data_IF_648534350655
#
_entry.id   IF_648534350655
#
_cell.length_a   1.000
_cell.length_b   1.000
_cell.length_c   1.000
_cell.angle_alpha   90.00
_cell.angle_beta   90.00
_cell.angle_gamma   90.00
#
_symmetry.space_group_name_H-M   'P 1'
#
loop_
_entity.id
_entity.type
_entity.pdbx_description
1 polymer ?
#
# COMPACT_ATOMS: atom_id res chain seq x y z
N UNK A 1 -19.81 -17.33 8.32
CA UNK A 1 -18.90 -16.78 9.40
C UNK A 1 -17.54 -15.99 8.80
N UNK A 2 -17.39 -15.00 9.36
CA UNK A 2 -16.05 -14.34 8.99
C UNK A 2 -14.96 -14.56 8.24
N UNK A 3 -14.98 -13.99 6.49
CA UNK A 3 -13.90 -14.78 6.07
C UNK A 3 -12.66 -13.63 6.39
N UNK A 4 -11.61 -14.76 6.96
CA UNK A 4 -10.61 -13.57 7.45
C UNK A 4 -9.39 -13.90 6.58
N UNK A 5 -9.48 -12.53 6.14
CA UNK A 5 -8.66 -12.37 4.55
C UNK A 5 -7.21 -12.68 5.04
N UNK A 6 -6.83 -12.39 6.45
CA UNK A 6 -5.43 -12.88 6.51
C UNK A 6 -4.96 -14.40 7.19
N UNK A 7 -5.67 -15.11 6.95
CA UNK A 7 -6.02 -16.58 7.55
C UNK A 7 -5.33 -17.63 6.53
N UNK A 8 -5.85 -16.96 5.54
CA UNK A 8 -5.16 -18.02 4.21
C UNK A 8 -4.51 -17.79 3.40
N UNK A 9 -3.31 -16.90 3.84
CA UNK A 9 -2.17 -16.28 2.29
C UNK A 9 -0.99 -16.28 3.60
N UNK A 10 0.01 -16.97 2.94
CA UNK A 10 1.57 -16.65 3.97
C UNK A 10 1.71 -15.69 4.31
N UNK A 11 2.49 -15.15 5.94
CA UNK A 11 2.81 -13.97 6.47
C UNK A 11 3.77 -12.92 5.36
N UNK A 12 4.52 -13.67 4.45
CA UNK A 12 5.08 -12.68 3.71
C UNK A 12 4.04 -12.06 2.97
N UNK A 13 3.37 -12.29 2.48
CA UNK A 13 2.03 -11.09 1.50
C UNK A 13 1.35 -10.07 1.90
N UNK A 14 1.44 -10.50 3.74
CA UNK A 14 1.03 -9.12 4.64
C UNK A 14 2.38 -7.52 4.74
N UNK A 15 3.58 -8.46 3.70
CA UNK A 15 4.35 -6.95 3.50
C UNK A 15 3.98 -6.29 2.78
N UNK A 16 3.16 -6.73 1.73
CA UNK A 16 3.04 -6.19 0.41
C UNK A 16 2.48 -4.68 0.51
N UNK A 17 1.46 -4.31 1.56
CA UNK A 17 0.65 -2.92 1.51
C UNK A 17 2.15 -2.14 2.67
N UNK A 18 2.88 -2.40 3.77
CA UNK A 18 3.96 -1.93 3.98
C UNK A 18 4.98 -1.77 3.03
N UNK A 19 5.26 -2.47 1.95
CA UNK A 19 5.98 -1.97 0.66
C UNK A 19 5.26 -0.73 -0.18
N UNK A 20 4.61 -1.13 -0.77
CA UNK A 20 3.43 -0.23 -1.66
C UNK A 20 3.62 0.65 -1.18
N UNK A 21 3.10 1.09 0.57
CA UNK A 21 3.13 2.37 0.85
C UNK A 21 4.91 2.97 1.11
N UNK A 22 6.02 2.46 1.69
CA UNK A 22 7.01 3.25 1.75
C UNK A 22 7.09 3.58 -0.32
N UNK A 23 6.98 2.54 -0.77
CA UNK A 23 7.09 3.03 -2.57
C UNK A 23 6.53 4.22 -3.05
N UNK A 24 5.33 4.72 -2.59
CA UNK A 24 4.44 5.57 -2.85
C UNK A 24 5.17 7.24 -2.15
N UNK A 25 5.31 6.91 -0.32
CA UNK A 25 6.01 7.94 0.52
C UNK A 25 7.58 8.12 -0.70
N UNK A 26 8.32 7.61 -1.24
CA UNK A 26 9.44 7.68 -1.59
C UNK A 26 9.29 8.20 -2.92
N UNK A 27 8.51 8.01 -3.57
CA UNK A 27 7.81 8.72 -4.70
C UNK A 27 7.18 9.86 -4.69
N UNK A 28 6.15 10.45 -4.05
CA UNK A 28 5.89 11.39 -3.48
C UNK A 28 6.97 12.06 -2.95
N UNK A 29 7.85 11.76 -2.31
CA UNK A 29 8.56 12.58 -1.38
C UNK A 29 9.81 13.14 -2.88
N UNK A 30 9.85 12.19 -3.63
CA UNK A 30 10.71 12.96 -5.03
C UNK A 30 10.43 13.96 -5.76
N UNK A 31 9.00 13.29 -6.15
CA UNK A 31 8.29 14.17 -7.10
C UNK A 31 7.55 15.70 -6.37
N UNK A 32 7.74 15.65 -5.17
CA UNK A 32 7.49 17.05 -4.45
C UNK A 32 8.66 17.87 -4.11
N UNK A 33 9.93 17.46 -4.09
CA UNK A 33 10.89 18.26 -4.31
C UNK A 33 11.05 20.05 -4.55
N UNK A 34 9.92 20.33 -5.97
CA UNK A 34 10.34 21.26 -6.42
C UNK A 34 9.07 22.65 -5.67
N UNK A 35 8.10 22.16 -5.16
CA UNK A 35 7.16 22.11 -4.52
C UNK A 35 7.25 23.29 -3.11
N UNK A 36 6.54 24.18 -2.88
CA UNK A 36 6.71 24.94 -1.21
C UNK A 36 6.36 23.53 -0.08
N UNK A 37 6.75 24.70 0.87
CA UNK A 37 6.44 23.91 2.22
C UNK A 37 5.34 23.27 2.61
N UNK A 38 4.06 23.37 2.31
CA UNK A 38 2.73 22.91 2.46
C UNK A 38 2.95 21.96 1.48
N UNK A 39 3.34 21.84 0.54
CA UNK A 39 2.79 20.52 -0.51
C UNK A 39 4.24 19.37 -0.18
N UNK A 40 5.12 19.60 0.06
CA UNK A 40 5.70 18.91 0.99
C UNK A 40 5.49 18.13 2.47
N UNK A 41 4.58 18.74 2.86
CA UNK A 41 4.12 18.21 4.07
C UNK A 41 3.15 17.51 4.14
N UNK A 42 2.12 17.34 3.39
CA UNK A 42 0.62 16.91 2.45
C UNK A 42 0.62 15.38 1.32
N UNK A 43 1.60 16.13 0.19
CA UNK A 43 1.45 15.09 -0.70
C UNK A 43 2.28 14.00 0.00
N UNK A 44 3.65 14.00 0.23
CA UNK A 44 4.43 12.47 0.64
C UNK A 44 3.97 11.87 1.42
N UNK A 45 2.91 12.58 2.65
CA UNK A 45 1.67 11.34 3.33
C UNK A 45 0.17 10.98 2.49
N UNK A 46 -0.04 11.76 2.08
CA UNK A 46 -1.04 11.47 1.15
C UNK A 46 -0.70 10.29 0.19
N UNK A 47 0.42 10.30 -1.05
CA UNK A 47 1.26 9.06 -1.75
C UNK A 47 1.42 7.63 -0.90
N UNK A 48 1.21 8.12 0.73
CA UNK A 48 1.95 6.90 1.41
C UNK A 48 0.57 5.92 1.85
N UNK A 49 -0.20 6.95 2.06
CA UNK A 49 -1.92 6.47 2.21
C UNK A 49 -2.39 5.79 1.47
N UNK A 50 -2.34 6.53 -0.29
CA UNK A 50 -2.75 5.29 -1.14
C UNK A 50 -2.05 4.45 -1.96
N UNK A 51 -0.46 4.82 -1.65
CA UNK A 51 -0.22 3.67 -1.79
C UNK A 51 -0.13 1.98 -0.66
N UNK A 52 -0.04 2.29 0.51
CA UNK A 52 -0.83 1.43 1.37
C UNK A 52 -2.09 0.88 1.07
N UNK A 53 -3.09 1.68 0.88
CA UNK A 53 -4.30 1.09 0.47
C UNK A 53 -4.41 0.22 -1.15
N UNK A 54 -3.50 0.91 -2.28
CA UNK A 54 -3.20 0.17 -3.24
C UNK A 54 -2.54 -1.27 -2.86
N UNK A 55 -1.49 -1.89 -2.14
CA UNK A 55 -1.10 -2.47 -1.46
C UNK A 55 -2.04 -3.69 -0.83
N UNK A 56 -3.10 -3.18 0.06
CA UNK A 56 -4.42 -3.87 0.30
C UNK A 56 -4.91 -4.57 -0.43
N UNK A 57 -5.05 -3.52 -1.27
CA UNK A 57 -5.95 -3.49 -2.97
C UNK A 57 -5.29 -5.11 -3.64
N UNK A 58 -4.02 -5.55 -4.25
CA UNK A 58 -3.45 -6.20 -4.19
C UNK A 58 -3.02 -7.41 -3.42
N UNK A 59 -3.08 -7.18 -2.47
CA UNK A 59 -3.18 -8.77 -1.36
C UNK A 59 -4.94 -9.18 -1.45
N UNK A 60 -5.61 -8.68 -1.25
CA UNK A 60 -6.95 -8.69 -1.87
C UNK A 60 -6.70 -9.59 -3.15
N UNK A 61 -6.36 -9.27 -4.04
CA UNK A 61 -6.78 -9.59 -5.52
C UNK A 61 -6.07 -10.91 -5.51
N UNK A 62 -4.95 -11.09 -4.72
CA UNK A 62 -4.06 -12.79 -4.15
C UNK A 62 -4.65 -13.57 -3.56
N UNK A 63 -5.33 -12.98 -2.76
CA UNK A 63 -6.02 -13.53 -1.56
C UNK A 63 -6.88 -14.76 -2.31
N UNK A 64 -8.23 -13.66 -3.15
CA UNK A 64 -9.17 -14.10 -3.93
C UNK A 64 -8.92 -15.08 -4.85
N UNK A 65 -7.42 -14.93 -5.83
CA UNK A 65 -7.17 -16.05 -6.86
C UNK A 65 -6.31 -17.27 -6.38
N UNK A 66 -6.14 -17.12 -4.99
CA UNK A 66 -5.57 -18.21 -4.24
C UNK A 66 -6.70 -19.21 -3.45
N UNK A 67 -7.80 -18.56 -3.32
CA UNK A 67 -9.18 -19.18 -2.80
C UNK A 67 -9.48 -20.07 -4.04
N UNK A 68 -9.57 -19.52 -5.32
CA UNK A 68 -10.24 -20.29 -6.14
C UNK A 68 -9.53 -21.46 -7.14
N UNK A 69 -8.37 -21.32 -6.16
CA UNK A 69 -7.49 -22.42 -7.06
C UNK A 69 -7.89 -23.78 -5.48
#
# INVERSE_FOLDING_TARGET
MQDRYADNLSWPFHTIPFVTGIIGLLIGSYLVEPYGPLAKTIFPATCLIVGGFGGLVILGNISDKVRER
#
